data_IF_964508894525
#
_entry.id   IF_964508894525
#
_cell.length_a   1.000
_cell.length_b   1.000
_cell.length_c   1.000
_cell.angle_alpha   90.00
_cell.angle_beta   90.00
_cell.angle_gamma   90.00
#
_symmetry.space_group_name_H-M   'P 1'
#
loop_
_entity.id
_entity.type
_entity.pdbx_description
1 polymer ?
#
# COMPACT_ATOMS: atom_id res chain seq x y z
N UNK A 1 -27.34 2.50 6.13
CA UNK A 1 -26.55 3.82 5.83
C UNK A 1 -25.49 2.69 5.49
N UNK A 2 -24.76 3.47 4.14
CA UNK A 2 -23.16 1.96 4.17
C UNK A 2 -22.57 2.85 5.42
N UNK A 3 -21.90 2.09 5.91
CA UNK A 3 -20.95 1.86 6.86
C UNK A 3 -19.03 3.19 6.01
N UNK A 4 -19.41 4.26 6.92
CA UNK A 4 -18.53 5.25 5.77
C UNK A 4 -17.14 4.75 5.91
N UNK A 5 -16.51 4.44 4.95
CA UNK A 5 -15.18 3.83 4.34
C UNK A 5 -13.91 4.72 5.24
N UNK A 6 -12.81 4.13 5.53
CA UNK A 6 -11.98 5.67 5.81
C UNK A 6 -10.65 4.85 4.76
N UNK A 7 -9.86 5.67 5.08
CA UNK A 7 -8.10 5.34 4.18
C UNK A 7 -7.52 6.59 5.07
N UNK A 8 -7.22 6.02 6.39
CA UNK A 8 -5.55 6.21 6.96
C UNK A 8 -4.27 6.17 6.29
N UNK A 9 -4.05 7.07 5.97
CA UNK A 9 -2.59 7.28 5.62
C UNK A 9 -1.43 7.35 6.35
N UNK A 10 -0.30 7.09 6.54
CA UNK A 10 0.80 7.04 7.52
C UNK A 10 2.09 7.57 6.85
N UNK A 11 2.41 8.56 6.80
CA UNK A 11 3.61 8.96 5.81
C UNK A 11 4.44 10.15 6.94
N UNK A 12 5.79 10.35 6.27
CA UNK A 12 6.62 11.04 7.03
C UNK A 12 7.97 10.66 6.56
N UNK A 13 9.20 11.74 7.65
CA UNK A 13 10.78 10.90 7.43
C UNK A 13 11.14 9.77 7.79
N UNK A 14 11.99 8.98 6.85
CA UNK A 14 12.35 7.87 7.52
C UNK A 14 12.95 7.67 9.25
N UNK A 15 12.90 6.76 9.97
CA UNK A 15 13.04 6.58 11.03
C UNK A 15 11.90 7.04 12.06
N UNK A 16 11.12 7.95 11.59
CA UNK A 16 10.15 8.39 12.54
C UNK A 16 9.03 7.87 13.38
N UNK A 17 8.98 6.89 12.80
CA UNK A 17 8.19 5.46 13.72
C UNK A 17 6.84 5.29 12.94
N UNK A 18 6.14 5.69 11.55
CA UNK A 18 5.81 4.88 11.12
C UNK A 18 5.33 4.06 11.06
N UNK A 19 5.53 3.24 10.69
CA UNK A 19 5.09 1.42 11.09
C UNK A 19 5.09 1.24 12.14
N UNK A 20 5.52 1.92 13.54
CA UNK A 20 4.95 1.99 14.85
C UNK A 20 3.54 2.44 15.25
N UNK A 21 3.55 3.73 14.43
CA UNK A 21 2.22 3.92 14.80
C UNK A 21 1.00 3.55 13.69
N UNK A 22 1.16 3.34 13.04
CA UNK A 22 0.37 2.49 11.84
C UNK A 22 0.25 1.18 12.41
N UNK A 23 1.10 0.21 13.41
CA UNK A 23 0.60 -0.48 14.60
C UNK A 23 -0.18 -0.93 15.41
N UNK A 24 0.19 0.77 16.36
CA UNK A 24 -0.81 1.34 17.18
C UNK A 24 -2.12 1.73 17.26
N UNK A 25 -2.26 2.18 15.91
CA UNK A 25 -3.65 2.42 15.28
C UNK A 25 -3.94 1.30 15.08
N UNK A 26 -3.82 0.22 14.16
CA UNK A 26 -4.20 -1.01 14.01
C UNK A 26 -4.84 -1.86 15.36
N UNK A 27 -3.95 -1.21 16.38
CA UNK A 27 -4.08 -2.25 17.66
C UNK A 27 -5.20 -1.55 18.21
N UNK A 28 -5.39 -0.54 17.92
CA UNK A 28 -6.57 0.51 18.48
C UNK A 28 -8.47 -0.05 17.96
N UNK A 29 -8.11 -0.03 16.47
CA UNK A 29 -8.77 0.00 16.06
C UNK A 29 -9.66 -1.69 16.04
N UNK A 30 -8.72 -2.64 15.94
CA UNK A 30 -9.29 -4.01 15.46
C UNK A 30 -10.03 -4.54 17.08
N UNK A 31 -10.22 -3.55 18.14
CA UNK A 31 -10.71 -3.56 19.32
C UNK A 31 -12.37 -2.97 19.00
N UNK A 32 -13.04 -2.69 17.80
CA UNK A 32 -14.20 -2.42 17.62
C UNK A 32 -14.69 -2.76 16.05
N UNK A 33 -13.51 -3.73 15.38
CA UNK A 33 -13.68 -3.69 14.00
C UNK A 33 -12.68 -5.05 13.69
N UNK A 34 -13.09 -6.09 12.68
CA UNK A 34 -12.34 -6.95 12.22
C UNK A 34 -12.43 -6.55 10.72
N UNK A 35 -12.87 -5.74 10.08
CA UNK A 35 -13.20 -5.32 9.08
C UNK A 35 -12.20 -4.05 8.24
N UNK A 36 -10.81 -4.58 8.37
CA UNK A 36 -9.20 -3.68 7.96
C UNK A 36 -8.49 -4.49 7.41
N UNK A 37 -8.07 -3.69 6.02
CA UNK A 37 -7.06 -3.82 5.48
C UNK A 37 -5.62 -2.68 5.94
N UNK A 38 -4.76 -3.34 6.00
CA UNK A 38 -3.32 -3.42 6.21
C UNK A 38 -2.63 -3.13 4.83
N UNK A 39 -1.91 -2.22 4.32
CA UNK A 39 -1.31 -2.15 3.16
C UNK A 39 0.36 -1.43 3.75
N UNK A 40 1.24 -2.24 3.74
CA UNK A 40 2.62 -2.22 3.90
C UNK A 40 2.66 -1.68 2.08
N UNK A 41 3.39 -0.37 2.03
CA UNK A 41 3.79 0.28 1.01
C UNK A 41 5.11 0.33 0.92
N UNK A 42 5.80 -0.32 1.89
CA UNK A 42 7.23 -0.28 2.05
C UNK A 42 8.19 -1.08 1.27
N UNK A 43 9.15 -0.63 0.28
CA UNK A 43 9.65 -1.56 -0.31
C UNK A 43 10.66 -2.81 0.86
N UNK A 44 11.17 -2.27 1.54
CA UNK A 44 11.50 -2.96 3.26
C UNK A 44 10.57 -4.03 3.28
N UNK A 45 9.62 -3.99 3.37
CA UNK A 45 8.13 -5.07 4.25
C UNK A 45 8.69 -5.19 5.38
N UNK A 46 8.38 -3.66 6.42
CA UNK A 46 8.61 -3.96 8.24
C UNK A 46 7.25 -3.70 8.67
N UNK A 47 6.21 -3.81 8.37
CA UNK A 47 5.34 -3.44 8.63
C UNK A 47 4.63 -5.44 9.09
N UNK A 48 4.95 -6.16 8.59
CA UNK A 48 4.90 -7.86 8.27
C UNK A 48 4.93 -8.08 10.19
N UNK A 49 6.54 -8.35 10.11
CA UNK A 49 7.15 -8.45 11.14
C UNK A 49 6.88 -8.06 12.53
N UNK A 50 6.42 -6.21 12.20
CA UNK A 50 5.96 -5.76 13.42
C UNK A 50 4.76 -6.45 13.89
N UNK A 51 3.79 -6.57 12.78
CA UNK A 51 2.55 -7.37 13.33
C UNK A 51 2.81 -8.57 13.38
N UNK A 52 3.77 -9.48 13.61
CA UNK A 52 3.75 -10.65 13.85
C UNK A 52 3.30 -12.02 12.50
N UNK A 53 3.07 -11.05 11.48
CA UNK A 53 2.57 -11.67 10.10
C UNK A 53 3.45 -12.43 9.18
N UNK A 54 3.38 -13.51 9.04
CA UNK A 54 4.91 -14.70 7.74
C UNK A 54 3.50 -14.27 6.43
N UNK A 55 4.71 -13.35 5.74
CA UNK A 55 4.65 -12.80 4.34
C UNK A 55 5.25 -13.51 3.86
N UNK A 56 4.58 -14.56 2.79
CA UNK A 56 5.36 -15.44 1.85
C UNK A 56 5.73 -15.05 0.49
N UNK A 57 4.76 -14.29 -0.18
CA UNK A 57 4.83 -13.73 -1.51
C UNK A 57 4.49 -12.04 -1.45
N UNK A 58 5.43 -11.25 -1.69
CA UNK A 58 4.94 -9.81 -1.80
C UNK A 58 3.99 -9.13 -3.53
N UNK A 59 3.44 -7.83 -3.79
CA UNK A 59 2.81 -7.59 -5.09
C UNK A 59 4.40 -7.77 -5.82
N UNK A 60 5.57 -6.88 -5.27
CA UNK A 60 6.72 -7.10 -6.25
C UNK A 60 6.64 -8.27 -6.71
N UNK A 61 6.86 -9.22 -6.00
CA UNK A 61 7.31 -10.45 -6.44
C UNK A 61 6.31 -10.94 -7.57
N UNK A 62 5.16 -10.94 -7.42
CA UNK A 62 4.10 -10.88 -8.09
C UNK A 62 4.53 -10.47 -9.41
N UNK A 63 4.66 -8.74 -9.70
CA UNK A 63 4.86 -8.09 -10.48
C UNK A 63 5.91 -8.52 -11.73
N UNK A 64 7.09 -9.08 -10.84
CA UNK A 64 8.29 -9.64 -11.31
C UNK A 64 8.16 -10.55 -12.21
N UNK A 65 7.47 -11.42 -11.38
CA UNK A 65 6.44 -13.30 -12.21
C UNK A 65 6.31 -13.17 -13.51
N UNK A 66 5.14 -11.97 -13.40
CA UNK A 66 4.59 -11.73 -14.25
C UNK A 66 5.31 -10.62 -15.82
N UNK A 67 6.25 -10.03 -15.60
CA UNK A 67 7.30 -9.27 -16.47
C UNK A 67 8.01 -10.42 -17.12
N UNK A 68 8.38 -11.25 -16.46
CA UNK A 68 9.11 -12.84 -16.74
C UNK A 68 8.30 -13.14 -17.51
N UNK A 69 7.04 -13.59 -17.59
CA UNK A 69 6.18 -14.53 -18.17
C UNK A 69 5.88 -13.68 -19.59
N UNK A 70 6.14 -12.24 -19.36
CA UNK A 70 5.60 -11.48 -20.42
C UNK A 70 7.01 -11.67 -21.40
N UNK A 71 8.30 -11.37 -20.81
CA UNK A 71 9.28 -11.57 -21.68
C UNK A 71 10.21 -12.63 -22.10
N UNK A 72 9.52 -14.09 -21.83
CA UNK A 72 9.42 -15.36 -22.31
C UNK A 72 8.47 -15.66 -23.78
N UNK A 73 7.36 -14.78 -23.59
CA UNK A 73 6.53 -15.04 -24.44
C UNK A 73 5.80 -16.07 -24.14
N UNK A 74 5.49 -16.60 -22.33
CA UNK A 74 4.97 -17.68 -22.78
C UNK A 74 2.98 -17.13 -22.36
N UNK A 75 2.87 -16.35 -22.13
CA UNK A 75 1.48 -15.91 -21.86
C UNK A 75 0.53 -15.92 -23.40
N UNK A 76 -0.62 -16.73 -23.26
CA UNK A 76 -1.12 -16.68 -24.44
C UNK A 76 -2.00 -14.65 -24.84
N UNK A 77 -1.74 -14.77 -25.69
CA UNK A 77 -2.96 -13.49 -26.23
C UNK A 77 -4.26 -13.36 -26.17
N UNK A 78 -4.84 -14.52 -25.57
CA UNK A 78 -5.94 -14.44 -25.45
C UNK A 78 -6.43 -14.55 -23.87
N UNK A 79 -5.13 -14.45 -23.54
CA UNK A 79 -5.04 -14.46 -21.57
C UNK A 79 -5.21 -12.73 -20.96
N UNK A 80 -6.23 -12.03 -20.56
CA UNK A 80 -5.75 -10.70 -19.88
C UNK A 80 -4.41 -11.00 -18.61
N UNK A 81 -3.60 -9.86 -19.62
CA UNK A 81 -2.34 -9.61 -18.59
C UNK A 81 -2.71 -9.15 -16.88
N UNK A 82 -3.58 -8.16 -16.97
CA UNK A 82 -4.48 -7.13 -16.50
C UNK A 82 -5.51 -8.40 -14.86
N UNK A 83 -6.16 -9.57 -15.63
CA UNK A 83 -6.83 -10.08 -15.01
C UNK A 83 -5.60 -11.35 -14.45
N UNK A 84 -4.75 -11.97 -14.85
CA UNK A 84 -3.75 -12.49 -14.69
C UNK A 84 -3.21 -11.91 -12.79
N UNK A 85 -2.65 -10.65 -12.90
CA UNK A 85 -1.84 -9.68 -12.20
C UNK A 85 -3.22 -9.64 -10.98
N UNK A 86 -4.23 -9.09 -11.00
CA UNK A 86 -5.25 -9.23 -10.24
C UNK A 86 -5.39 -10.37 -9.49
N UNK A 87 -5.31 -11.59 -10.07
CA UNK A 87 -5.78 -12.43 -9.31
C UNK A 87 -4.35 -12.99 -8.45
N UNK A 88 -3.16 -12.72 -9.10
CA UNK A 88 -2.44 -13.35 -8.49
C UNK A 88 -1.47 -12.06 -7.14
N UNK A 89 -2.36 -10.98 -7.58
CA UNK A 89 -2.23 -9.94 -6.14
C UNK A 89 -3.49 -10.51 -5.42
N UNK A 90 -4.47 -10.68 -5.28
CA UNK A 90 -5.38 -11.25 -4.22
C UNK A 90 -4.33 -12.64 -3.88
N UNK A 91 -4.28 -13.35 -4.05
CA UNK A 91 -3.64 -14.20 -4.12
C UNK A 91 -2.17 -14.21 -2.54
N UNK A 92 -1.91 -12.69 -2.90
CA UNK A 92 -0.65 -12.48 -1.77
C UNK A 92 -1.54 -11.43 -0.72
N UNK A 93 -2.72 -11.57 -0.68
CA UNK A 93 -3.29 -11.32 0.41
C UNK A 93 -3.52 -12.18 1.98
N UNK A 94 -2.65 -11.43 2.71
CA UNK A 94 -2.51 -12.54 4.10
C UNK A 94 -3.67 -12.31 4.50
N UNK A 95 -4.84 -13.00 5.17
CA UNK A 95 -6.14 -12.96 5.73
C UNK A 95 -5.86 -13.65 7.42
N UNK A 96 -5.83 -12.52 8.33
CA UNK A 96 -5.90 -13.10 9.80
C UNK A 96 -7.38 -12.93 10.30
N UNK A 97 -7.12 -13.52 11.51
CA UNK A 97 -8.53 -13.22 12.51
C UNK A 97 -9.11 -11.83 12.81
N UNK A 98 -8.00 -10.76 12.22
CA UNK A 98 -8.83 -9.24 13.10
C UNK A 98 -8.05 -8.21 12.13
N UNK A 99 -7.81 -8.86 11.08
CA UNK A 99 -7.25 -7.58 9.69
C UNK A 99 -6.78 -8.29 8.49
N UNK A 100 -6.53 -8.31 7.27
CA UNK A 100 -5.98 -8.38 6.00
C UNK A 100 -4.63 -7.73 5.76
N UNK A 101 -3.91 -8.29 5.63
CA UNK A 101 -2.38 -7.87 5.21
C UNK A 101 -1.53 -7.62 3.82
N UNK A 102 -1.76 -6.85 3.01
CA UNK A 102 -1.22 -6.47 1.61
C UNK A 102 0.55 -5.66 1.74
N UNK A 103 1.74 -6.44 1.32
CA UNK A 103 2.28 -6.42 1.84
C UNK A 103 2.61 -5.96 0.25
N UNK A 104 3.35 -4.82 -0.20
CA UNK A 104 3.75 -4.60 -1.33
C UNK A 104 5.30 -4.58 -2.14
N UNK A 105 6.15 -4.98 -1.03
CA UNK A 105 7.73 -5.35 -1.43
C UNK A 105 8.34 -4.73 -2.20
N UNK A 106 9.50 -4.95 -2.38
CA UNK A 106 10.46 -4.52 -3.84
C UNK A 106 9.90 -5.02 -4.75
N UNK A 107 10.12 -4.69 -5.83
CA UNK A 107 9.84 -5.56 -7.57
C UNK A 107 11.46 -4.91 -7.61
N UNK A 108 12.35 -6.05 -8.69
CA UNK A 108 13.49 -6.34 -8.88
C UNK A 108 13.06 -6.03 -10.39
N UNK A 109 14.00 -4.65 -11.07
CA UNK A 109 13.95 -4.95 -12.46
C UNK A 109 14.24 -3.44 -12.85
N UNK A 110 14.89 -3.31 -13.98
CA UNK A 110 14.97 -1.60 -14.99
C UNK A 110 13.87 -2.45 -15.91
N UNK A 111 12.46 -1.52 -15.87
CA UNK A 111 11.56 -1.39 -17.41
C UNK A 111 10.44 -0.55 -16.73
N UNK A 112 9.35 -0.35 -18.00
CA UNK A 112 8.67 0.84 -17.77
C UNK A 112 7.43 0.10 -17.03
N UNK A 113 7.20 0.89 -15.24
CA UNK A 113 6.14 0.20 -14.34
C UNK A 113 4.93 0.75 -14.68
N UNK A 114 4.71 1.64 -15.61
CA UNK A 114 3.88 2.68 -16.08
C UNK A 114 2.62 1.54 -15.94
N UNK A 115 2.53 0.67 -16.66
CA UNK A 115 1.06 -0.41 -16.69
C UNK A 115 1.03 -1.23 -15.26
N UNK A 116 1.90 -1.68 -14.96
CA UNK A 116 1.91 -2.33 -13.96
C UNK A 116 1.43 -1.39 -12.33
N UNK A 117 2.24 -0.43 -12.37
CA UNK A 117 1.69 0.73 -11.30
C UNK A 117 0.17 0.92 -11.77
N UNK A 118 -0.20 1.12 -12.97
CA UNK A 118 -1.66 1.49 -13.41
C UNK A 118 -3.03 0.32 -12.94
N UNK A 119 -2.23 -1.02 -12.58
CA UNK A 119 -2.98 -1.98 -12.61
C UNK A 119 -2.93 -1.85 -10.88
N UNK A 120 -2.09 -1.65 -10.54
CA UNK A 120 -1.85 -2.03 -8.91
C UNK A 120 -2.88 -1.28 -8.41
N UNK A 121 -2.60 -0.20 -9.02
CA UNK A 121 -3.53 1.65 -8.89
C UNK A 121 -5.23 0.78 -8.36
N UNK A 122 -5.72 0.25 -9.42
CA UNK A 122 -6.81 -0.15 -9.70
C UNK A 122 -7.17 -1.37 -8.65
N UNK A 123 -6.48 -2.31 -8.54
CA UNK A 123 -6.99 -3.02 -7.62
C UNK A 123 -7.05 -2.91 -6.28
N UNK A 124 -5.77 -2.08 -5.64
CA UNK A 124 -5.99 -1.34 -4.79
C UNK A 124 -7.22 -0.80 -4.21
N UNK A 125 -7.67 0.17 -5.12
CA UNK A 125 -8.64 0.62 -4.96
C UNK A 125 -9.88 0.09 -5.00
N UNK A 126 -9.83 -0.96 -5.73
CA UNK A 126 -10.97 -2.35 -5.37
C UNK A 126 -11.17 -3.29 -3.73
N UNK A 127 -9.82 -3.25 -3.71
CA UNK A 127 -9.37 -3.85 -2.44
C UNK A 127 -10.08 -3.37 -1.66
N UNK A 128 -9.26 -1.85 -0.95
CA UNK A 128 -10.03 -1.04 0.06
C UNK A 128 -11.68 -0.48 0.21
N UNK A 129 -12.34 -1.02 -1.48
CA UNK A 129 -13.77 -0.54 -1.03
C UNK A 129 -14.12 -1.25 -0.79
N UNK A 130 -13.59 -3.19 -0.32
CA UNK A 130 -14.30 -3.64 0.70
C UNK A 130 -13.80 -3.88 1.63
N UNK A 131 -13.34 -2.95 2.48
CA UNK A 131 -12.75 -2.69 3.78
C UNK A 131 -13.68 -1.47 4.49
N UNK A 132 -13.99 -1.78 5.49
CA UNK A 132 -14.38 -0.45 6.59
C UNK A 132 -13.06 0.61 6.95
N UNK A 133 -11.84 0.18 7.44
CA UNK A 133 -11.00 0.73 7.12
C UNK A 133 -9.87 0.26 6.69
N UNK A 134 -9.05 1.33 5.61
CA UNK A 134 -7.65 0.79 5.06
C UNK A 134 -6.77 1.96 6.03
N UNK A 135 -5.68 0.76 6.42
CA UNK A 135 -4.25 1.91 6.78
C UNK A 135 -3.25 1.56 5.73
N UNK A 136 -2.57 2.50 5.58
CA UNK A 136 -1.45 2.40 4.54
C UNK A 136 -0.40 3.31 5.55
N UNK A 137 0.78 1.69 5.19
CA UNK A 137 2.38 2.52 6.05
C UNK A 137 2.88 2.90 4.63
N UNK A 138 3.20 4.09 4.23
CA UNK A 138 3.69 4.91 2.98
C UNK A 138 4.88 4.85 3.56
N UNK A 139 5.92 4.84 2.76
CA UNK A 139 7.77 5.55 2.70
C UNK A 139 7.78 6.93 2.31
N UNK A 140 8.06 7.30 2.26
CA UNK A 140 8.74 9.23 2.15
C UNK A 140 9.53 8.65 0.43
N UNK A 141 8.44 9.43 -0.54
CA UNK A 141 8.63 9.36 -1.73
C UNK A 141 8.00 8.38 -2.81
N UNK A 142 6.83 7.77 -2.43
CA UNK A 142 5.86 6.55 -2.19
C UNK A 142 4.34 7.38 -2.77
N UNK A 143 4.44 9.12 -2.89
CA UNK A 143 3.39 10.14 -3.19
C UNK A 143 3.07 9.42 -4.60
N UNK A 144 4.05 8.67 -5.48
CA UNK A 144 3.74 8.53 -7.11
C UNK A 144 2.33 7.53 -7.04
N UNK A 145 2.35 6.74 -5.38
CA UNK A 145 1.10 5.98 -5.95
C UNK A 145 -0.26 6.73 -5.32
N UNK A 146 -0.93 7.43 -4.67
CA UNK A 146 -1.34 8.42 -4.17
C UNK A 146 -1.95 9.61 -5.25
N UNK A 147 -0.65 9.91 -6.08
CA UNK A 147 -1.18 10.37 -7.20
C UNK A 147 -1.51 10.14 -8.40
N UNK A 148 -2.00 8.30 -8.26
CA UNK A 148 -2.93 8.08 -9.70
C UNK A 148 -3.87 7.07 -9.36
N UNK A 149 -4.37 7.07 -8.06
CA UNK A 149 -4.98 6.45 -7.18
C UNK A 149 -6.19 7.51 -7.15
N UNK A 150 -7.84 7.36 -7.62
CA UNK A 150 -8.41 7.81 -7.25
C UNK A 150 -9.16 7.61 -5.79
N UNK A 151 -8.26 7.60 -4.97
CA UNK A 151 -8.39 7.36 -3.75
C UNK A 151 -8.11 8.58 -2.77
N UNK A 152 -9.04 9.47 -2.45
CA UNK A 152 -9.96 10.39 -1.36
C UNK A 152 -8.90 9.59 -0.14
N UNK A 153 -7.57 9.60 0.10
CA UNK A 153 -7.19 9.37 1.45
C UNK A 153 -7.71 10.01 2.84
N UNK A 154 -8.88 9.86 3.59
CA UNK A 154 -9.40 10.81 4.60
C UNK A 154 -8.39 11.41 5.09
N UNK A 155 -7.73 10.19 5.64
CA UNK A 155 -7.05 11.30 6.92
C UNK A 155 -5.34 10.80 6.10
N UNK A 156 -4.94 12.10 5.92
CA UNK A 156 -3.22 11.55 6.36
C UNK A 156 -2.34 12.03 7.75
N UNK A 157 -2.20 10.98 8.25
CA UNK A 157 -0.57 11.57 9.63
C UNK A 157 0.48 11.21 8.99
N UNK A 158 1.55 12.55 9.15
CA UNK A 158 2.56 12.89 8.82
C UNK A 158 3.13 12.78 10.47
N UNK A 159 4.16 11.62 10.48
CA UNK A 159 5.27 11.56 11.76
C UNK A 159 6.49 12.50 11.08
N UNK A 160 7.16 13.07 12.01
CA UNK A 160 8.35 13.91 12.14
C UNK A 160 8.96 13.71 13.62
N UNK A 161 10.14 13.96 13.28
CA UNK A 161 11.31 14.19 14.49
C UNK A 161 11.08 15.63 15.00
N UNK A 162 11.80 16.04 15.94
CA UNK A 162 12.04 17.58 16.10
C UNK A 162 13.32 18.41 15.40
N UNK A 163 13.87 17.70 14.28
CA UNK A 163 14.59 18.14 13.37
C UNK A 163 14.20 19.51 12.31
N UNK A 164 15.04 20.47 12.03
CA UNK A 164 14.55 21.15 11.02
C UNK A 164 14.43 20.52 9.89
N UNK A 165 15.05 19.08 9.09
CA UNK A 165 15.00 18.46 7.94
C UNK A 165 13.48 17.40 8.36
N UNK A 166 13.09 17.21 9.63
CA UNK A 166 11.89 16.51 9.15
C UNK A 166 10.93 17.55 9.32
N UNK A 167 10.86 18.92 9.71
CA UNK A 167 9.56 19.41 9.52
C UNK A 167 9.46 20.29 8.23
N UNK A 168 10.74 20.11 7.42
CA UNK A 168 10.33 20.59 5.89
C UNK A 168 10.39 19.41 5.00
N UNK A 169 10.76 18.08 5.38
CA UNK A 169 9.39 16.73 5.13
C UNK A 169 8.68 16.86 5.05
N UNK A 170 7.88 17.12 6.47
CA UNK A 170 6.14 17.39 6.50
C UNK A 170 5.61 18.46 6.26
N UNK A 171 6.31 19.39 5.40
CA UNK A 171 5.61 20.73 4.76
C UNK A 171 6.02 20.37 2.97
N UNK A 172 6.67 19.43 2.80
CA UNK A 172 6.90 18.98 1.27
C UNK A 172 5.54 18.09 1.30
N UNK A 173 5.69 16.80 2.08
CA UNK A 173 4.50 16.14 2.31
C UNK A 173 3.00 17.26 2.24
N UNK A 174 2.86 17.80 3.09
CA UNK A 174 1.74 18.53 2.82
C UNK A 174 1.38 19.33 2.08
N UNK A 175 2.70 19.87 1.34
CA UNK A 175 2.29 20.96 0.02
C UNK A 175 2.06 20.05 -0.81
N UNK A 176 2.42 18.73 -1.26
CA UNK A 176 2.26 17.28 -2.16
C UNK A 176 1.16 16.67 -1.85
N UNK A 177 0.09 16.65 -0.90
CA UNK A 177 -1.04 16.24 -1.02
C UNK A 177 -2.30 17.48 -1.28
N UNK A 178 -1.68 18.69 -0.79
CA UNK A 178 -3.11 19.91 -2.17
C UNK A 178 -2.68 19.64 -3.10
N UNK A 179 -1.43 19.42 -3.63
CA UNK A 179 -1.62 19.76 -5.15
C UNK A 179 -2.64 18.06 -5.84
N UNK A 180 -2.42 17.53 -4.76
CA UNK A 180 -3.49 15.89 -5.39
C UNK A 180 -4.90 15.91 -4.92
N UNK A 181 -5.21 17.29 -4.18
CA UNK A 181 -6.56 17.01 -3.92
C UNK A 181 -6.97 16.03 -3.08
N UNK A 182 -6.21 15.59 -1.91
CA UNK A 182 -5.98 15.15 -1.00
C UNK A 182 -6.30 15.74 0.25
#
# INVERSE_FOLDING_TARGET
>A
MPSKRRVISVSGKGGTGKTTLTALLLKALIRHTDDILVVDADPATNLPDVLGVKVLKTVGMVTDELKDRIARGVISPMVSKEGMLEAWIFETLVETNCFDLLAMGRSEGEGCYCYVNSVLTRILDTLSRNYTYTLMDMEAGLEHLSRRTDRDVDTMLITTDASKMGLETARRIKELTQEVHI
#
